data_IF_799650972626
#
_entry.id   IF_799650972626
#
_cell.length_a   1.000
_cell.length_b   1.000
_cell.length_c   1.000
_cell.angle_alpha   90.00
_cell.angle_beta   90.00
_cell.angle_gamma   90.00
#
_symmetry.space_group_name_H-M   'P 1'
#
loop_
_entity.id
_entity.type
_entity.pdbx_description
1 polymer ?
#
# COMPACT_ATOMS: atom_id res chain seq x y z
N UNK A 1 -8.49 -29.56 23.95
CA UNK A 1 -7.66 -30.45 23.72
C UNK A 1 -6.05 -29.88 23.00
N UNK A 2 -5.20 -30.03 24.16
CA UNK A 2 -3.88 -30.17 23.47
C UNK A 2 -3.35 -30.42 23.51
N UNK A 3 -2.94 -30.14 21.40
CA UNK A 3 -1.72 -31.46 20.97
C UNK A 3 -0.67 -31.25 21.44
N UNK A 4 0.22 -31.39 22.33
CA UNK A 4 1.47 -31.70 22.70
C UNK A 4 2.23 -32.66 21.27
N UNK A 5 3.31 -31.47 21.15
CA UNK A 5 3.21 -32.14 19.96
C UNK A 5 4.94 -32.59 20.34
N UNK A 6 5.71 -33.51 20.14
CA UNK A 6 6.52 -34.52 20.87
C UNK A 6 7.81 -33.76 20.35
N UNK A 7 9.00 -34.32 21.38
CA UNK A 7 10.22 -34.59 20.71
C UNK A 7 11.43 -33.47 20.38
N UNK A 8 10.95 -32.77 19.18
CA UNK A 8 11.88 -31.96 18.25
C UNK A 8 11.75 -30.76 17.69
N UNK A 9 10.54 -30.21 18.54
CA UNK A 9 10.29 -29.02 18.41
C UNK A 9 11.06 -27.85 19.08
N UNK A 10 11.40 -27.99 20.31
CA UNK A 10 12.87 -26.92 20.60
C UNK A 10 13.18 -26.20 19.80
N UNK A 11 14.39 -27.31 19.16
CA UNK A 11 15.39 -26.76 18.39
C UNK A 11 15.31 -25.99 17.01
N UNK A 12 13.96 -26.53 16.61
CA UNK A 12 13.65 -25.75 15.74
C UNK A 12 12.97 -24.46 15.73
N UNK A 13 11.35 -24.53 16.96
CA UNK A 13 11.06 -22.88 16.85
C UNK A 13 12.13 -22.22 17.95
N UNK A 14 13.58 -22.58 18.57
CA UNK A 14 14.38 -21.67 18.90
C UNK A 14 15.49 -20.89 17.57
N UNK A 15 15.19 -21.97 17.09
CA UNK A 15 15.90 -21.18 15.69
C UNK A 15 15.10 -20.34 14.71
N UNK A 16 13.75 -20.84 14.69
CA UNK A 16 13.16 -20.12 13.64
C UNK A 16 12.81 -18.73 14.84
N UNK A 17 13.02 -18.61 15.80
CA UNK A 17 12.79 -17.26 16.74
C UNK A 17 14.16 -16.50 16.84
N UNK A 18 15.09 -17.26 16.52
CA UNK A 18 16.38 -17.02 16.32
C UNK A 18 16.44 -15.95 15.15
N UNK A 19 15.40 -15.83 14.18
CA UNK A 19 15.64 -15.79 12.62
C UNK A 19 14.05 -14.31 12.71
N UNK A 20 14.85 -13.33 12.52
CA UNK A 20 13.77 -11.43 12.85
C UNK A 20 13.64 -11.34 11.93
N UNK A 21 13.54 -11.91 10.65
CA UNK A 21 13.03 -11.64 9.38
C UNK A 21 12.96 -12.40 8.31
N UNK A 22 11.89 -12.69 7.82
CA UNK A 22 11.44 -13.91 6.62
C UNK A 22 12.46 -13.86 5.77
N UNK A 23 13.36 -12.66 5.32
CA UNK A 23 14.43 -13.16 4.36
C UNK A 23 15.79 -13.34 5.04
N UNK A 24 15.97 -13.67 6.48
CA UNK A 24 16.74 -14.01 7.18
C UNK A 24 16.72 -15.92 7.14
N UNK A 25 15.19 -15.74 7.02
CA UNK A 25 14.60 -17.39 7.25
C UNK A 25 14.67 -17.88 6.02
N UNK A 26 14.54 -17.53 4.58
CA UNK A 26 14.94 -18.19 3.63
C UNK A 26 16.08 -18.28 3.38
N UNK A 27 17.05 -16.93 3.59
CA UNK A 27 18.68 -17.76 3.50
C UNK A 27 19.01 -18.48 4.22
N UNK A 28 18.77 -19.00 5.42
CA UNK A 28 19.18 -20.21 6.49
C UNK A 28 18.26 -21.26 5.79
N UNK A 29 16.64 -21.37 5.42
CA UNK A 29 16.38 -22.52 4.62
C UNK A 29 16.98 -22.74 3.72
N UNK A 30 18.30 -22.08 2.73
CA UNK A 30 18.37 -22.40 1.80
C UNK A 30 20.15 -23.18 2.09
N UNK A 31 20.38 -22.49 3.16
CA UNK A 31 21.83 -23.58 3.84
C UNK A 31 21.51 -24.68 4.40
N UNK A 32 20.10 -25.02 4.71
CA UNK A 32 20.08 -26.70 5.70
C UNK A 32 18.30 -27.07 4.91
N UNK A 33 18.05 -28.35 4.45
CA UNK A 33 17.33 -28.75 3.54
C UNK A 33 16.50 -28.85 4.67
N UNK A 34 16.95 -29.27 6.05
CA UNK A 34 15.73 -29.61 7.05
C UNK A 34 14.57 -28.83 7.42
N UNK A 35 15.57 -27.66 7.58
CA UNK A 35 14.80 -26.44 7.68
C UNK A 35 13.66 -26.27 6.98
N UNK A 36 14.25 -26.10 5.74
CA UNK A 36 13.22 -25.73 4.92
C UNK A 36 11.73 -26.60 4.36
N UNK A 37 12.36 -28.37 4.89
CA UNK A 37 11.48 -29.21 4.65
C UNK A 37 10.44 -29.35 6.05
N UNK A 38 11.11 -28.44 7.12
CA UNK A 38 9.62 -28.12 8.19
C UNK A 38 9.40 -27.02 7.93
N UNK A 39 10.02 -26.10 7.43
CA UNK A 39 8.79 -24.79 7.17
C UNK A 39 8.01 -25.13 6.17
N UNK A 40 8.11 -25.78 5.10
CA UNK A 40 7.05 -26.11 3.98
C UNK A 40 5.90 -26.88 4.12
N UNK A 41 6.44 -28.09 5.36
CA UNK A 41 5.44 -28.74 5.85
C UNK A 41 4.15 -28.01 7.11
N UNK A 42 4.82 -26.75 7.12
CA UNK A 42 3.95 -25.96 8.11
C UNK A 42 2.93 -25.14 7.82
N UNK A 43 3.82 -24.43 6.62
CA UNK A 43 2.91 -23.82 5.60
C UNK A 43 1.73 -24.62 3.91
N UNK A 44 2.19 -25.75 4.01
CA UNK A 44 1.38 -26.61 3.07
C UNK A 44 0.05 -26.50 3.71
N UNK A 45 -0.73 -26.26 4.60
CA UNK A 45 -2.00 -26.64 4.94
C UNK A 45 -2.31 -24.68 4.74
N UNK A 46 -1.69 -23.92 5.18
CA UNK A 46 -2.22 -21.88 4.63
C UNK A 46 -1.81 -22.01 3.28
N UNK A 47 -0.71 -22.99 2.58
CA UNK A 47 -0.54 -22.63 0.79
C UNK A 47 -2.07 -23.62 0.65
N UNK A 48 -2.59 -24.57 0.76
CA UNK A 48 -3.93 -25.47 0.29
C UNK A 48 -4.77 -24.21 0.40
N UNK A 49 -5.16 -23.89 1.28
CA UNK A 49 -6.53 -23.06 1.88
C UNK A 49 -6.29 -22.11 0.64
N UNK A 50 -5.21 -21.29 0.81
CA UNK A 50 -5.04 -20.15 -0.30
C UNK A 50 -5.23 -20.45 -1.81
N UNK A 51 -4.88 -21.42 -1.97
CA UNK A 51 -5.02 -22.00 -3.75
C UNK A 51 -7.18 -22.47 -3.65
N UNK A 52 -7.62 -23.15 -2.44
CA UNK A 52 -8.43 -23.46 -2.24
C UNK A 52 -9.89 -21.71 -2.40
N UNK A 53 -9.44 -21.19 -2.28
CA UNK A 53 -9.88 -19.75 -1.98
C UNK A 53 -9.65 -19.20 -3.24
N UNK A 54 -8.66 -18.91 -4.49
CA UNK A 54 -8.18 -18.03 -5.17
C UNK A 54 -8.77 -19.04 -6.50
N UNK A 55 -9.15 -20.76 -6.55
CA UNK A 55 -9.65 -21.47 -7.53
C UNK A 55 -10.91 -20.85 -7.05
N UNK A 56 -11.81 -20.40 -6.03
CA UNK A 56 -13.09 -19.81 -6.92
C UNK A 56 -13.29 -18.19 -7.21
N UNK A 57 -11.97 -17.64 -6.89
CA UNK A 57 -12.19 -16.22 -7.68
C UNK A 57 -12.19 -16.48 -9.12
N UNK A 58 -13.07 -16.62 -9.43
CA UNK A 58 -13.66 -16.44 -11.17
C UNK A 58 -13.20 -14.62 -11.28
N UNK A 59 -12.94 -13.95 -11.98
CA UNK A 59 -12.76 -12.85 -12.63
C UNK A 59 -14.31 -13.05 -13.14
N UNK A 60 -15.33 -12.26 -12.91
CA UNK A 60 -16.64 -12.17 -13.33
C UNK A 60 -16.30 -11.55 -15.16
N UNK A 61 -17.02 -12.25 -16.25
CA UNK A 61 -16.81 -11.36 -17.14
C UNK A 61 -18.19 -10.62 -17.47
N UNK A 62 -19.01 -10.48 -16.42
CA UNK A 62 -19.51 -8.86 -16.08
C UNK A 62 -19.05 -7.96 -16.16
N UNK A 63 -19.00 -6.64 -17.01
CA UNK A 63 -18.04 -5.47 -16.91
C UNK A 63 -18.46 -5.07 -15.45
N UNK A 64 -16.99 -5.26 -14.54
CA UNK A 64 -16.77 -5.03 -13.32
C UNK A 64 -16.96 -3.02 -13.62
N UNK A 65 -17.67 -3.16 -12.37
CA UNK A 65 -18.02 -1.31 -12.89
C UNK A 65 -16.49 -0.56 -13.09
N UNK A 66 -15.76 -0.43 -13.91
CA UNK A 66 -13.97 -0.24 -13.59
C UNK A 66 -14.12 1.22 -12.86
N UNK A 67 -14.31 0.73 -11.87
CA UNK A 67 -13.47 1.84 -11.00
C UNK A 67 -12.42 2.71 -11.71
N UNK A 68 -12.19 3.39 -12.38
CA UNK A 68 -11.41 3.69 -13.32
C UNK A 68 -10.59 4.56 -12.31
N UNK A 69 -9.99 4.11 -11.92
CA UNK A 69 -8.31 4.75 -11.27
C UNK A 69 -8.09 5.54 -12.13
N UNK A 70 -8.14 6.58 -12.15
CA UNK A 70 -7.53 7.90 -13.17
C UNK A 70 -6.40 7.85 -12.13
N UNK A 71 -5.44 7.41 -13.10
CA UNK A 71 -4.22 7.71 -13.30
C UNK A 71 -3.24 8.74 -13.84
N UNK A 72 -3.32 9.87 -13.54
CA UNK A 72 -2.85 10.97 -13.81
C UNK A 72 -1.46 10.92 -13.59
N UNK A 73 -0.81 10.85 -14.94
CA UNK A 73 0.79 11.02 -14.86
C UNK A 73 1.49 12.63 -14.37
N UNK A 74 1.77 12.91 -13.61
CA UNK A 74 2.77 14.14 -12.69
C UNK A 74 3.28 14.52 -13.56
N UNK A 75 2.92 16.22 -13.24
CA UNK A 75 3.57 17.74 -14.25
C UNK A 75 4.59 17.75 -13.49
N UNK A 76 5.83 18.17 -14.10
CA UNK A 76 7.12 18.80 -13.36
C UNK A 76 6.51 19.38 -12.94
N UNK A 77 7.55 19.36 -11.79
CA UNK A 77 6.84 20.35 -10.24
C UNK A 77 5.89 19.59 -9.29
N UNK A 78 5.64 18.51 -9.55
CA UNK A 78 4.53 17.52 -8.60
C UNK A 78 5.32 17.25 -7.33
N UNK A 79 5.22 17.49 -6.61
CA UNK A 79 5.67 17.64 -4.81
C UNK A 79 5.14 15.89 -4.41
N UNK A 80 4.47 14.95 -4.95
CA UNK A 80 4.31 13.58 -4.34
C UNK A 80 6.01 13.21 -5.75
N UNK A 81 5.77 13.29 -6.77
CA UNK A 81 6.69 13.03 -8.05
C UNK A 81 8.34 13.35 -7.07
N UNK A 82 8.62 14.43 -6.04
CA UNK A 82 9.59 14.89 -5.62
C UNK A 82 9.90 13.64 -4.66
N UNK A 83 9.09 13.35 -4.09
CA UNK A 83 9.23 12.35 -2.58
C UNK A 83 8.97 10.77 -3.31
N UNK A 84 8.58 10.34 -4.14
CA UNK A 84 8.51 8.91 -5.03
C UNK A 84 8.72 9.33 -6.35
N UNK A 85 9.83 9.77 -6.82
CA UNK A 85 10.20 9.71 -8.50
C UNK A 85 9.73 8.94 -9.22
N UNK A 86 9.23 8.56 -10.42
CA UNK A 86 8.82 7.58 -11.28
C UNK A 86 10.22 6.78 -11.12
N UNK A 87 9.40 5.50 -10.69
CA UNK A 87 11.02 4.25 -11.00
C UNK A 87 11.42 4.12 -12.52
N UNK A 88 10.69 4.45 -13.78
CA UNK A 88 11.34 4.50 -14.75
C UNK A 88 11.84 5.71 -15.00
N UNK A 89 12.98 5.35 -16.30
CA UNK A 89 14.47 6.56 -16.64
C UNK A 89 13.31 7.50 -16.93
N UNK A 90 14.01 8.61 -17.31
CA UNK A 90 13.09 9.74 -17.93
C UNK A 90 12.88 9.84 -18.87
N UNK A 91 13.97 9.47 -19.73
CA UNK A 91 13.46 9.27 -21.08
C UNK A 91 12.23 8.89 -21.72
N UNK A 92 12.14 7.61 -20.91
CA UNK A 92 11.14 6.62 -20.93
C UNK A 92 9.85 7.30 -20.75
N UNK A 93 10.08 7.95 -19.77
CA UNK A 93 8.62 8.10 -18.84
C UNK A 93 8.29 9.05 -19.61
N UNK A 94 9.04 10.33 -20.01
CA UNK A 94 8.48 11.61 -20.73
C UNK A 94 7.95 11.12 -22.28
N UNK A 95 8.43 10.30 -22.74
CA UNK A 95 7.61 9.24 -24.25
C UNK A 95 6.38 9.22 -23.88
N UNK A 96 6.06 8.65 -22.64
CA UNK A 96 4.67 8.30 -22.31
C UNK A 96 3.47 9.31 -22.46
N UNK A 97 2.38 8.76 -22.92
CA UNK A 97 1.16 9.91 -23.12
C UNK A 97 0.47 9.27 -21.76
N UNK A 98 -0.49 10.63 -21.31
CA UNK A 98 -1.57 10.24 -20.49
C UNK A 98 -2.03 9.01 -20.82
N UNK A 99 -2.91 8.18 -19.81
CA UNK A 99 -3.79 7.16 -19.97
C UNK A 99 -5.41 7.94 -20.43
N UNK A 100 -5.54 7.83 -21.53
CA UNK A 100 -6.83 8.28 -22.28
C UNK A 100 -7.90 7.92 -21.31
N UNK A 101 -8.94 8.93 -21.04
CA UNK A 101 -10.49 8.90 -20.63
C UNK A 101 -11.45 7.53 -21.64
N UNK A 102 -12.18 6.81 -21.02
CA UNK A 102 -12.71 6.07 -22.00
C UNK A 102 -13.40 7.47 -22.89
N UNK A 103 -13.57 6.76 -24.00
CA UNK A 103 -14.44 7.50 -25.01
C UNK A 103 -15.57 6.61 -25.58
N UNK A 104 -17.01 6.61 -25.80
CA UNK A 104 -18.31 5.86 -26.76
C UNK A 104 -17.43 5.79 -27.88
N UNK A 105 -17.85 5.30 -28.80
CA UNK A 105 -18.62 4.73 -29.68
C UNK A 105 -19.14 5.55 -30.49
N UNK A 106 -19.63 5.91 -32.08
CA UNK A 106 -20.43 6.72 -32.59
C UNK A 106 -21.83 6.13 -31.85
N UNK A 107 -21.99 4.68 -31.76
CA UNK A 107 -23.51 4.01 -31.66
C UNK A 107 -23.72 4.48 -30.04
N UNK A 108 -22.36 4.52 -29.18
CA UNK A 108 -22.87 4.30 -27.75
C UNK A 108 -23.20 3.15 -27.24
N UNK A 109 -22.66 2.19 -27.97
CA UNK A 109 -22.71 0.71 -27.28
C UNK A 109 -21.69 -0.13 -26.77
N UNK A 110 -20.89 1.01 -26.97
CA UNK A 110 -19.15 0.56 -25.78
C UNK A 110 -18.49 2.05 -26.30
N UNK A 111 -17.21 1.04 -25.52
CA UNK A 111 -15.89 2.25 -25.16
C UNK A 111 -14.92 1.36 -26.29
N UNK A 112 -14.50 3.00 -26.93
CA UNK A 112 -13.15 2.63 -28.29
C UNK A 112 -11.77 1.69 -27.14
N UNK A 113 -11.31 0.84 -28.37
CA UNK A 113 -10.53 0.54 -27.79
C UNK A 113 -9.36 1.31 -27.44
N UNK A 114 -8.28 0.69 -26.63
CA UNK A 114 -6.72 1.53 -26.41
C UNK A 114 -6.40 1.97 -27.06
N UNK A 115 -5.89 0.95 -28.24
CA UNK A 115 -4.98 1.80 -29.49
C UNK A 115 -5.53 2.74 -30.27
N UNK A 116 -7.14 3.20 -29.98
CA UNK A 116 -7.77 3.88 -30.89
C UNK A 116 -7.99 5.48 -29.96
N UNK A 117 -7.97 5.66 -28.75
CA UNK A 117 -7.61 6.93 -27.94
C UNK A 117 -5.90 7.27 -27.60
N UNK A 118 -5.47 6.19 -27.37
CA UNK A 118 -3.86 6.46 -26.50
C UNK A 118 -2.87 7.64 -27.52
N UNK A 119 -2.64 8.67 -26.88
CA UNK A 119 -1.94 9.96 -27.35
C UNK A 119 -3.05 10.85 -28.15
N UNK A 120 -4.60 10.89 -28.21
CA UNK A 120 -5.91 11.58 -28.12
C UNK A 120 -5.90 12.17 -26.80
N UNK A 121 -6.32 13.91 -27.74
CA UNK A 121 -7.18 14.21 -26.58
C UNK A 121 -8.90 13.85 -25.87
N UNK A 122 -8.78 13.40 -25.01
CA UNK A 122 -9.99 12.69 -24.76
C UNK A 122 -10.98 13.61 -22.89
N UNK A 123 -11.99 13.36 -23.59
CA UNK A 123 -12.86 14.27 -22.00
C UNK A 123 -13.70 12.77 -20.78
N UNK A 124 -13.54 13.60 -19.79
CA UNK A 124 -14.25 12.35 -18.67
C UNK A 124 -15.44 12.53 -18.75
N UNK A 125 -16.44 12.73 -19.90
CA UNK A 125 -18.00 12.70 -20.24
C UNK A 125 -18.29 11.42 -20.07
N UNK A 126 -17.41 10.57 -20.87
CA UNK A 126 -18.19 9.05 -21.03
C UNK A 126 -17.43 8.12 -19.57
N UNK A 127 -17.01 8.78 -18.98
CA UNK A 127 -16.20 8.14 -17.40
C UNK A 127 -17.51 7.60 -17.12
N UNK A 128 -17.75 6.44 -16.82
CA UNK A 128 -18.88 5.97 -15.89
C UNK A 128 -19.46 6.32 -14.18
N UNK A 129 -17.86 6.98 -14.09
CA UNK A 129 -18.03 7.48 -12.37
C UNK A 129 -19.31 8.86 -12.76
N UNK A 130 -18.40 9.22 -13.24
CA UNK A 130 -19.30 10.99 -13.76
C UNK A 130 -20.82 10.99 -13.90
N UNK A 131 -21.57 9.76 -14.45
CA UNK A 131 -22.62 9.81 -15.12
C UNK A 131 -23.54 9.46 -13.69
N UNK A 132 -22.88 8.64 -12.73
CA UNK A 132 -23.70 7.98 -11.85
C UNK A 132 -23.39 9.26 -10.55
N UNK A 133 -23.69 10.50 -10.42
CA UNK A 133 -23.80 11.27 -9.32
C UNK A 133 -24.43 11.32 -7.86
N UNK A 134 -25.84 9.94 -8.64
CA UNK A 134 -26.73 10.22 -7.83
C UNK A 134 -26.66 9.30 -6.50
N UNK A 135 -26.54 9.66 -5.42
CA UNK A 135 -26.54 8.93 -4.01
C UNK A 135 -27.44 8.33 -4.02
N UNK A 136 -28.21 7.08 -3.99
CA UNK A 136 -29.13 6.58 -3.67
C UNK A 136 -29.85 7.19 -2.46
N UNK A 137 -31.01 6.50 -2.53
CA UNK A 137 -31.74 7.31 -0.73
C UNK A 137 -31.07 6.34 -0.35
N UNK A 138 -30.78 4.95 -0.21
CA UNK A 138 -29.93 3.70 0.78
C UNK A 138 -28.06 4.69 1.06
N UNK A 139 -27.87 4.76 -0.09
CA UNK A 139 -26.37 5.50 0.30
C UNK A 139 -26.26 7.08 1.11
N UNK A 140 -27.21 7.46 1.16
CA UNK A 140 -27.57 8.95 2.02
C UNK A 140 -27.66 8.39 3.60
N UNK A 141 -28.68 7.48 3.30
CA UNK A 141 -28.62 6.47 4.94
C UNK A 141 -27.71 5.79 5.49
N UNK A 142 -26.76 5.55 4.28
CA UNK A 142 -25.92 4.48 4.96
C UNK A 142 -24.07 5.54 4.84
N UNK A 143 -24.37 6.83 4.48
CA UNK A 143 -23.38 7.94 4.89
C UNK A 143 -22.72 7.83 6.15
N UNK A 144 -23.51 8.03 7.11
CA UNK A 144 -23.09 7.34 8.80
C UNK A 144 -22.87 6.66 9.09
N UNK A 145 -22.65 5.33 8.41
CA UNK A 145 -22.09 3.90 8.97
C UNK A 145 -20.76 4.56 7.83
N UNK A 146 -20.43 4.94 6.54
CA UNK A 146 -18.94 5.29 6.12
C UNK A 146 -18.39 6.22 6.90
N UNK A 147 -18.98 6.51 7.72
CA UNK A 147 -18.18 7.52 9.30
C UNK A 147 -16.74 6.54 8.76
N UNK A 148 -15.36 7.59 8.70
CA UNK A 148 -13.94 6.88 9.21
C UNK A 148 -13.98 6.05 10.25
N UNK A 149 -15.00 5.56 10.83
CA UNK A 149 -14.80 4.95 12.12
C UNK A 149 -13.21 4.70 12.54
N UNK A 150 -12.11 5.31 13.82
CA UNK A 150 -10.99 4.88 13.57
C UNK A 150 -10.24 3.37 13.48
N UNK A 151 -9.87 3.64 12.31
CA UNK A 151 -9.45 2.28 11.64
C UNK A 151 -8.27 1.73 12.41
N UNK A 152 -8.02 0.64 13.11
CA UNK A 152 -7.27 0.00 14.19
C UNK A 152 -5.80 0.78 13.88
N UNK A 153 -5.12 1.42 14.70
CA UNK A 153 -4.37 1.85 14.54
C UNK A 153 -2.73 0.71 14.08
N UNK A 154 -2.56 0.62 13.17
CA UNK A 154 -1.68 -0.17 12.68
C UNK A 154 -0.61 0.33 13.78
N UNK A 155 0.89 -0.42 14.00
CA UNK A 155 1.99 -0.46 14.59
C UNK A 155 2.81 0.31 13.13
N UNK A 156 3.59 1.20 14.03
CA UNK A 156 4.27 2.25 13.39
C UNK A 156 5.45 1.39 13.01
N UNK A 157 5.81 1.88 11.44
CA UNK A 157 6.86 1.08 10.78
C UNK A 157 7.95 2.02 10.12
N UNK A 158 9.21 1.62 10.14
CA UNK A 158 9.84 2.46 9.93
C UNK A 158 10.34 2.89 8.43
N UNK A 159 10.00 3.92 7.68
CA UNK A 159 9.74 4.66 6.72
C UNK A 159 10.87 4.33 5.53
N UNK A 160 12.01 4.06 5.84
CA UNK A 160 13.23 3.49 5.03
C UNK A 160 13.43 2.30 5.08
N UNK A 161 13.14 1.43 5.72
CA UNK A 161 13.83 0.07 5.71
C UNK A 161 11.87 -1.19 6.03
N UNK A 162 10.67 -0.80 6.94
CA UNK A 162 9.77 -1.22 6.79
C UNK A 162 9.95 -2.30 7.65
N UNK A 163 11.16 -1.97 8.95
CA UNK A 163 11.36 -2.21 10.20
C UNK A 163 10.71 -1.78 11.44
N UNK A 164 9.81 -2.62 12.21
CA UNK A 164 8.82 -2.59 12.95
C UNK A 164 9.40 -2.18 14.52
N UNK A 165 10.66 -2.94 14.28
CA UNK A 165 11.60 -1.61 15.55
C UNK A 165 12.29 -0.53 15.45
N UNK A 166 10.83 0.27 15.92
CA UNK A 166 11.05 1.80 15.88
C UNK A 166 11.67 2.78 16.82
N UNK A 167 12.07 3.83 16.61
CA UNK A 167 13.14 4.67 17.69
C UNK A 167 11.61 5.11 18.09
N UNK A 168 11.71 4.91 20.27
CA UNK A 168 10.79 5.18 20.56
C UNK A 168 10.62 7.01 20.73
N UNK A 169 9.43 7.36 20.78
CA UNK A 169 8.79 8.80 21.07
C UNK A 169 9.70 9.83 22.29
N UNK A 170 10.20 8.94 22.95
CA UNK A 170 10.92 9.56 24.20
C UNK A 170 12.91 10.14 23.65
N UNK A 171 13.10 9.85 22.56
CA UNK A 171 14.32 10.28 22.13
C UNK A 171 13.55 12.00 21.31
N UNK A 172 14.66 12.73 22.13
CA UNK A 172 14.72 14.30 22.31
C UNK A 172 14.32 14.32 20.43
N UNK A 173 15.28 14.13 19.87
CA UNK A 173 15.11 14.48 18.32
C UNK A 173 13.78 14.26 17.78
N UNK A 174 13.58 13.18 18.12
CA UNK A 174 11.89 12.96 17.45
C UNK A 174 10.98 13.53 18.40
N UNK A 175 10.69 13.48 19.20
CA UNK A 175 10.02 14.52 20.06
C UNK A 175 9.70 15.90 19.37
N UNK A 176 11.29 16.84 19.52
CA UNK A 176 11.33 18.48 18.84
C UNK A 176 10.63 18.19 17.83
N UNK A 177 11.42 17.36 16.71
CA UNK A 177 10.44 17.19 15.41
C UNK A 177 8.79 16.98 15.09
N UNK A 178 7.85 16.10 16.17
CA UNK A 178 7.14 16.28 16.71
C UNK A 178 6.09 17.59 17.22
N UNK A 179 6.73 18.14 17.72
CA UNK A 179 6.26 19.72 17.97
C UNK A 179 6.62 20.56 16.90
N UNK A 180 7.34 20.48 16.02
CA UNK A 180 7.11 21.04 15.19
C UNK A 180 7.06 20.63 13.88
N UNK A 181 6.37 19.57 13.40
CA UNK A 181 5.56 19.33 12.57
C UNK A 181 4.86 18.14 12.89
N UNK A 182 3.33 18.31 11.76
CA UNK A 182 2.20 18.00 12.03
C UNK A 182 2.14 16.34 11.60
N UNK A 183 3.63 16.28 10.76
CA UNK A 183 3.75 14.73 10.32
C UNK A 183 5.34 14.31 10.18
N UNK A 184 5.30 13.52 11.57
CA UNK A 184 6.74 12.71 11.70
C UNK A 184 6.74 11.62 11.17
N UNK A 185 7.43 10.87 10.43
CA UNK A 185 7.93 9.55 9.72
C UNK A 185 8.06 8.79 11.07
N UNK A 186 7.63 7.34 11.38
CA UNK A 186 9.13 6.97 12.34
C UNK A 186 10.17 5.96 11.57
N UNK A 187 11.14 6.07 12.28
CA UNK A 187 12.45 5.46 11.64
C UNK A 187 12.92 4.39 12.78
N UNK A 188 13.58 3.07 12.59
CA UNK A 188 14.50 2.26 13.24
C UNK A 188 15.71 3.15 13.75
N UNK A 189 15.95 2.11 14.92
CA UNK A 189 17.26 2.34 15.38
C UNK A 189 18.42 2.28 14.10
N UNK A 190 18.43 1.27 13.49
CA UNK A 190 19.42 0.76 12.11
C UNK A 190 19.64 2.07 11.32
N UNK A 191 18.26 2.32 10.69
CA UNK A 191 18.51 3.45 9.65
C UNK A 191 18.77 4.68 10.51
N UNK A 192 18.65 5.12 11.52
CA UNK A 192 19.15 6.49 12.39
C UNK A 192 20.61 6.29 12.24
N UNK A 193 21.17 5.35 12.94
CA UNK A 193 22.29 5.32 13.07
C UNK A 193 23.50 5.07 12.07
N UNK A 194 22.54 5.08 10.57
CA UNK A 194 23.04 4.97 9.10
C UNK A 194 22.90 6.46 9.20
N UNK A 195 22.87 7.19 9.98
CA UNK A 195 22.91 8.80 9.32
C UNK A 195 21.67 9.15 9.14
N UNK A 196 20.49 8.45 8.47
CA UNK A 196 19.25 8.86 7.76
C UNK A 196 18.27 9.74 9.04
N UNK A 197 17.65 10.49 9.06
CA UNK A 197 16.98 11.61 9.45
C UNK A 197 15.50 11.45 9.13
N UNK A 198 14.42 11.39 10.38
CA UNK A 198 12.91 11.06 10.09
C UNK A 198 12.50 12.35 9.26
N UNK A 199 11.66 11.33 8.08
CA UNK A 199 11.12 12.71 7.52
C UNK A 199 9.87 13.11 8.25
N UNK A 200 9.71 14.23 7.78
CA UNK A 200 9.21 15.28 8.14
C UNK A 200 8.23 15.82 7.33
N UNK A 201 7.30 16.51 7.78
CA UNK A 201 6.23 17.22 6.47
C UNK A 201 5.16 18.18 7.83
N UNK A 202 4.73 19.54 7.01
CA UNK A 202 4.12 20.21 7.26
C UNK A 202 4.33 21.30 8.83
N UNK A 203 5.00 22.36 8.62
CA UNK A 203 5.10 22.89 9.85
C UNK A 203 4.00 23.25 10.83
N UNK A 204 4.44 23.28 12.55
CA UNK A 204 3.06 23.11 12.85
C UNK A 204 2.30 24.58 13.19
N UNK A 205 0.79 24.02 13.17
CA UNK A 205 0.15 25.31 13.07
C UNK A 205 0.03 26.28 13.81
N UNK A 206 -0.02 27.49 12.83
CA UNK A 206 -0.55 29.04 13.60
C UNK A 206 -1.86 29.26 14.32
N UNK A 207 -1.69 28.96 15.41
CA UNK A 207 -2.93 29.26 16.26
C UNK A 207 -3.65 30.35 16.34
N UNK A 208 -4.02 30.60 15.27
CA UNK A 208 -4.75 32.00 14.73
C UNK A 208 -5.91 31.92 15.40
N UNK A 209 -5.96 32.71 16.87
CA UNK A 209 -7.18 33.06 17.56
C UNK A 209 -8.03 33.44 16.43
N UNK A 210 -9.41 32.75 16.27
CA UNK A 210 -10.11 33.74 15.16
C UNK A 210 -10.60 34.85 15.80
N UNK A 211 -10.54 36.06 15.67
CA UNK A 211 -10.90 37.19 16.49
C UNK A 211 -12.39 37.10 16.00
N UNK A 212 -13.13 37.05 16.96
CA UNK A 212 -14.72 37.32 16.89
C UNK A 212 -14.27 39.07 17.45
#
# INVERSE_FOLDING_TARGET
MFLAKEGNGCQFEVRVKSLSSLKKLRSAADKQPALREKTNGILEPVLAQLKQRFSQLKLHDDPVLSMMLLIKKCKIDCWYCTLNPPRLPDEVFAALDWLPDPTLNADKSGFLPFSDVYGKETTAEDCPSVRNSLSSEEDKKNKPLLVAGAVTKFADICFFCGDTDIVPDTNETIKALKQQYSIVRPICPTCNSSGKLPAVRNAMKVHGKRKN
#
